data_IF_275689399257
#
_entry.id   IF_275689399257
#
_cell.length_a   1.000
_cell.length_b   1.000
_cell.length_c   1.000
_cell.angle_alpha   90.00
_cell.angle_beta   90.00
_cell.angle_gamma   90.00
#
_symmetry.space_group_name_H-M   'P 1'
#
loop_
_entity.id
_entity.type
_entity.pdbx_description
1 polymer ?
#
# COMPACT_ATOMS: atom_id res chain seq x y z
N UNK A 1 17.12 -10.69 -49.60
CA UNK A 1 16.41 -11.54 -49.70
C UNK A 1 15.42 -12.33 -51.06
N UNK A 2 15.33 -10.77 -51.66
CA UNK A 2 14.23 -11.15 -52.90
C UNK A 2 15.00 -11.78 -53.45
N UNK A 3 16.15 -12.39 -54.11
CA UNK A 3 16.58 -13.52 -55.19
C UNK A 3 17.16 -15.11 -54.90
N UNK A 4 16.23 -15.66 -53.34
CA UNK A 4 16.12 -17.38 -52.87
C UNK A 4 14.53 -17.65 -53.39
N UNK A 5 13.84 -16.93 -52.94
CA UNK A 5 12.10 -16.71 -53.22
C UNK A 5 11.95 -17.29 -54.81
N UNK A 6 12.90 -16.31 -55.84
CA UNK A 6 12.54 -16.80 -57.40
C UNK A 6 13.30 -17.68 -57.89
N UNK A 7 13.73 -18.66 -57.42
CA UNK A 7 14.40 -19.70 -57.75
C UNK A 7 14.00 -20.96 -57.32
N UNK A 8 12.62 -20.85 -55.98
CA UNK A 8 12.49 -21.76 -55.67
C UNK A 8 11.09 -22.16 -56.74
N UNK A 9 10.53 -21.13 -57.42
CA UNK A 9 9.41 -21.45 -58.54
C UNK A 9 10.06 -21.78 -59.35
N UNK A 10 11.04 -21.47 -59.93
CA UNK A 10 11.86 -21.75 -61.21
C UNK A 10 12.01 -23.28 -61.33
N UNK A 11 12.16 -23.87 -60.29
CA UNK A 11 12.44 -25.58 -60.11
C UNK A 11 10.93 -26.52 -60.16
N UNK A 12 9.82 -25.91 -60.13
CA UNK A 12 8.25 -26.49 -60.21
C UNK A 12 7.44 -26.26 -61.29
N UNK A 13 8.31 -26.65 -61.87
CA UNK A 13 7.78 -26.64 -64.12
C UNK A 13 8.79 -26.78 -64.68
N UNK A 14 9.12 -28.51 -64.70
CA UNK A 14 9.29 -29.43 -65.95
C UNK A 14 8.40 -30.58 -65.48
N UNK A 15 7.26 -30.86 -66.46
CA UNK A 15 6.54 -31.47 -66.87
C UNK A 15 7.58 -32.82 -67.62
N UNK A 16 6.95 -33.74 -67.95
CA UNK A 16 6.41 -33.97 -68.73
C UNK A 16 4.64 -35.24 -68.65
N UNK A 17 4.14 -34.97 -70.00
CA UNK A 17 2.81 -34.57 -70.34
C UNK A 17 2.05 -36.07 -71.29
N UNK A 18 0.97 -36.52 -71.06
CA UNK A 18 0.05 -37.31 -71.73
C UNK A 18 0.22 -38.79 -72.18
N UNK A 19 0.36 -39.63 -72.45
CA UNK A 19 -0.47 -40.85 -73.08
C UNK A 19 -1.93 -41.08 -72.50
N UNK A 20 -2.79 -40.76 -74.14
CA UNK A 20 -4.19 -41.69 -73.83
C UNK A 20 -4.55 -42.98 -74.35
N UNK A 21 -5.36 -43.77 -74.04
CA UNK A 21 -5.87 -44.83 -74.62
C UNK A 21 -7.28 -45.33 -74.27
N UNK A 22 -8.24 -45.05 -75.17
CA UNK A 22 -9.51 -45.09 -75.18
C UNK A 22 -10.13 -46.39 -74.74
N UNK A 23 -11.70 -46.44 -74.43
CA UNK A 23 -12.39 -47.45 -74.55
C UNK A 23 -12.20 -48.88 -73.66
N UNK A 24 -12.69 -49.10 -73.13
CA UNK A 24 -13.74 -50.57 -72.45
C UNK A 24 -14.86 -50.39 -71.73
N UNK A 25 -15.94 -50.10 -71.98
CA UNK A 25 -17.83 -50.14 -71.42
C UNK A 25 -17.77 -51.31 -70.78
N UNK A 26 -18.54 -51.40 -69.64
CA UNK A 26 -19.50 -52.36 -68.78
C UNK A 26 -18.87 -53.30 -67.91
N UNK A 27 -18.86 -52.71 -66.78
CA UNK A 27 -19.47 -53.72 -65.87
C UNK A 27 -19.66 -52.93 -64.55
N UNK A 28 -20.97 -51.79 -64.02
CA UNK A 28 -20.80 -51.06 -63.00
C UNK A 28 -22.19 -51.84 -62.76
N UNK A 29 -22.15 -52.93 -61.60
CA UNK A 29 -22.54 -53.45 -60.57
C UNK A 29 -21.74 -53.34 -59.36
N UNK A 30 -22.19 -52.34 -58.18
CA UNK A 30 -22.39 -52.48 -56.66
C UNK A 30 -21.02 -51.65 -56.34
N UNK A 31 -20.83 -50.39 -56.10
CA UNK A 31 -20.29 -49.45 -55.20
C UNK A 31 -20.56 -48.23 -55.54
N UNK A 32 -21.95 -47.47 -55.29
CA UNK A 32 -22.00 -46.12 -54.97
C UNK A 32 -22.26 -45.98 -53.71
N UNK A 33 -21.14 -46.36 -52.96
CA UNK A 33 -20.83 -45.90 -51.59
C UNK A 33 -20.16 -44.44 -51.40
N UNK A 34 -20.82 -43.03 -51.59
CA UNK A 34 -20.48 -41.88 -52.23
C UNK A 34 -18.66 -41.12 -51.49
N UNK A 35 -18.27 -41.04 -52.54
CA UNK A 35 -17.20 -40.34 -52.30
C UNK A 35 -17.43 -38.74 -52.06
N UNK A 36 -18.60 -38.28 -51.95
CA UNK A 36 -19.03 -37.33 -51.08
C UNK A 36 -18.65 -37.25 -49.84
N UNK A 37 -19.48 -38.11 -49.20
CA UNK A 37 -19.68 -38.83 -47.89
C UNK A 37 -18.20 -38.75 -47.29
N UNK A 38 -17.46 -39.45 -47.56
CA UNK A 38 -16.02 -39.39 -47.45
C UNK A 38 -15.25 -37.52 -47.36
N UNK A 39 -15.47 -37.19 -48.41
CA UNK A 39 -15.33 -35.79 -48.37
C UNK A 39 -15.30 -34.76 -47.26
N UNK A 40 -16.85 -34.91 -46.79
CA UNK A 40 -17.17 -34.36 -45.86
C UNK A 40 -16.79 -34.58 -44.23
N UNK A 41 -16.96 -35.99 -44.56
CA UNK A 41 -16.30 -36.21 -43.31
C UNK A 41 -15.00 -36.11 -43.07
N UNK A 42 -13.90 -36.21 -43.91
CA UNK A 42 -12.66 -35.44 -43.45
C UNK A 42 -13.03 -34.00 -43.26
N UNK A 43 -13.63 -33.30 -44.35
CA UNK A 43 -13.70 -31.63 -43.56
C UNK A 43 -14.37 -31.60 -42.18
N UNK A 44 -15.66 -32.08 -41.75
CA UNK A 44 -16.03 -32.23 -40.39
C UNK A 44 -14.52 -32.28 -39.43
N UNK A 45 -13.83 -32.99 -39.47
CA UNK A 45 -12.50 -33.92 -38.74
C UNK A 45 -11.65 -32.29 -39.20
N UNK A 46 -11.26 -32.60 -40.19
CA UNK A 46 -10.50 -31.69 -40.02
C UNK A 46 -10.66 -29.94 -39.12
N UNK A 47 -12.23 -29.40 -39.34
CA UNK A 47 -12.70 -28.31 -38.88
C UNK A 47 -12.33 -28.50 -37.59
N UNK A 48 -12.89 -29.70 -36.79
CA UNK A 48 -12.98 -30.20 -35.29
C UNK A 48 -11.73 -30.28 -34.51
N UNK A 49 -10.79 -30.60 -35.09
CA UNK A 49 -9.36 -30.42 -35.33
C UNK A 49 -8.70 -29.02 -35.03
N UNK A 50 -8.85 -28.35 -36.10
CA UNK A 50 -8.75 -26.88 -35.74
C UNK A 50 -9.17 -26.39 -34.58
N UNK A 51 -10.59 -26.49 -34.19
CA UNK A 51 -11.29 -25.70 -33.43
C UNK A 51 -10.51 -26.35 -31.78
N UNK A 52 -10.33 -27.70 -31.51
CA UNK A 52 -10.03 -28.41 -30.34
C UNK A 52 -8.28 -27.34 -30.17
N UNK A 53 -7.24 -27.59 -31.44
CA UNK A 53 -6.55 -26.56 -31.16
C UNK A 53 -6.59 -25.15 -30.72
N UNK A 54 -7.36 -24.69 -31.10
CA UNK A 54 -7.84 -23.22 -30.60
C UNK A 54 -8.01 -23.22 -29.58
N UNK A 55 -8.01 -24.61 -28.50
CA UNK A 55 -8.22 -24.42 -27.08
C UNK A 55 -6.98 -23.68 -26.15
N UNK A 56 -5.77 -24.18 -27.19
CA UNK A 56 -4.32 -23.33 -26.26
C UNK A 56 -4.70 -21.61 -26.17
N UNK A 57 -5.26 -21.20 -26.77
CA UNK A 57 -5.28 -19.88 -26.28
C UNK A 57 -5.95 -19.26 -25.02
N UNK A 58 -7.39 -20.53 -24.98
CA UNK A 58 -7.58 -20.18 -23.75
C UNK A 58 -7.24 -20.72 -22.67
N UNK A 59 -6.38 -22.01 -22.48
CA UNK A 59 -5.64 -22.32 -21.98
C UNK A 59 -4.29 -21.38 -21.28
N UNK A 60 -3.24 -20.45 -22.18
CA UNK A 60 -2.96 -19.13 -22.03
C UNK A 60 -3.61 -18.24 -21.26
N UNK A 61 -4.89 -17.76 -21.51
CA UNK A 61 -5.58 -17.00 -20.73
C UNK A 61 -5.85 -17.53 -19.77
N UNK A 62 -6.43 -18.77 -19.28
CA UNK A 62 -6.38 -19.39 -18.06
C UNK A 62 -5.19 -18.68 -16.80
N UNK A 63 -4.06 -19.47 -17.03
CA UNK A 63 -2.71 -19.13 -17.18
C UNK A 63 -1.72 -17.78 -16.53
N UNK A 64 -2.37 -17.31 -17.26
CA UNK A 64 -2.31 -15.28 -17.16
C UNK A 64 -3.36 -14.91 -16.32
N UNK A 65 -4.19 -15.33 -16.33
CA UNK A 65 -5.45 -15.10 -14.71
C UNK A 65 -4.80 -15.77 -13.46
N UNK A 66 -4.29 -16.99 -13.37
CA UNK A 66 -3.72 -17.39 -12.36
C UNK A 66 -2.41 -16.38 -11.78
N UNK A 67 -1.43 -16.16 -12.69
CA UNK A 67 -0.40 -15.92 -12.55
C UNK A 67 -1.01 -14.02 -12.20
N UNK A 68 -2.13 -13.60 -12.70
CA UNK A 68 -2.46 -12.66 -12.24
C UNK A 68 -3.15 -12.09 -10.62
N UNK A 69 -3.77 -13.72 -10.42
CA UNK A 69 -4.18 -13.73 -9.25
C UNK A 69 -3.24 -13.72 -7.98
N UNK A 70 -2.39 -14.42 -8.33
CA UNK A 70 -0.83 -14.44 -7.45
C UNK A 70 -0.44 -13.21 -7.31
N UNK A 71 -0.09 -12.34 -8.45
CA UNK A 71 0.24 -10.82 -7.94
C UNK A 71 -0.72 -10.03 -7.35
N UNK A 72 -2.03 -9.95 -7.11
CA UNK A 72 -3.14 -9.52 -6.51
C UNK A 72 -2.69 -10.35 -4.91
N UNK A 73 -2.54 -11.52 -4.38
CA UNK A 73 -2.63 -11.51 -3.26
C UNK A 73 -1.48 -11.62 -2.63
N UNK A 74 -0.21 -11.12 -3.48
CA UNK A 74 1.34 -10.24 -2.78
C UNK A 74 0.78 -8.79 -2.62
N UNK A 75 0.01 -8.56 -3.74
CA UNK A 75 -1.04 -6.35 -3.20
C UNK A 75 -1.69 -6.58 -2.18
N UNK A 76 -2.17 -7.62 -1.46
CA UNK A 76 -2.89 -7.76 -0.15
C UNK A 76 -2.06 -7.40 0.79
N UNK A 77 -0.49 -8.50 0.87
CA UNK A 77 0.28 -8.46 1.87
C UNK A 77 0.96 -7.29 2.05
N UNK A 78 1.58 -6.48 0.85
CA UNK A 78 1.72 -4.73 0.69
C UNK A 78 0.69 -4.12 1.23
N UNK A 79 -0.48 -4.51 1.12
CA UNK A 79 -1.33 -3.44 2.12
C UNK A 79 -1.84 -3.55 3.45
N UNK A 80 -1.20 -4.96 3.91
CA UNK A 80 -1.40 -5.05 5.24
C UNK A 80 0.11 -3.82 6.20
N UNK A 81 1.11 -4.23 5.51
CA UNK A 81 2.37 -3.66 6.08
C UNK A 81 2.07 -2.30 5.42
N UNK A 82 1.58 -1.76 4.82
CA UNK A 82 1.02 -0.05 4.91
C UNK A 82 0.17 -0.02 6.47
N UNK A 83 -0.52 -0.63 6.17
CA UNK A 83 -1.96 -0.65 7.40
C UNK A 83 -0.77 -0.32 9.11
N UNK A 84 0.28 -1.55 9.07
CA UNK A 84 0.91 -1.76 10.16
C UNK A 84 2.00 -0.02 10.41
N UNK A 85 2.27 0.38 8.96
CA UNK A 85 3.38 1.29 9.28
C UNK A 85 2.42 2.61 9.62
N UNK A 86 0.87 3.03 8.72
CA UNK A 86 0.13 3.61 9.55
C UNK A 86 -0.06 3.82 11.07
N UNK A 87 -0.28 2.81 11.23
CA UNK A 87 -0.60 2.72 12.65
C UNK A 87 0.63 3.38 13.62
N UNK A 88 2.01 2.90 12.87
CA UNK A 88 3.23 3.59 13.89
C UNK A 88 3.48 5.31 13.67
N UNK A 89 3.51 5.66 12.56
CA UNK A 89 3.23 7.05 11.99
C UNK A 89 1.90 7.75 13.02
N UNK A 90 0.84 7.34 13.43
CA UNK A 90 -0.27 7.77 14.33
C UNK A 90 0.61 7.73 15.83
N UNK A 91 0.86 6.79 16.14
CA UNK A 91 1.60 7.15 17.68
C UNK A 91 2.64 7.60 17.57
N UNK A 92 3.58 7.76 16.90
CA UNK A 92 4.93 8.74 16.33
C UNK A 92 3.81 10.21 16.28
N UNK A 93 3.27 10.75 15.75
CA UNK A 93 2.71 11.60 15.37
C UNK A 93 1.41 12.45 16.98
N UNK A 94 1.27 11.70 17.69
CA UNK A 94 0.61 11.79 19.20
C UNK A 94 1.62 11.77 20.19
N UNK A 95 2.69 11.39 20.07
CA UNK A 95 3.55 11.70 20.74
C UNK A 95 4.82 12.97 20.35
N UNK A 96 4.85 13.01 19.25
CA UNK A 96 5.28 14.94 18.88
C UNK A 96 4.11 15.61 19.14
N UNK A 97 3.04 15.36 18.89
CA UNK A 97 1.77 16.59 19.68
C UNK A 97 1.81 16.35 21.40
N UNK A 98 2.07 15.12 22.10
CA UNK A 98 2.42 15.65 23.31
C UNK A 98 4.00 16.62 23.97
N UNK A 99 5.13 16.01 22.76
CA UNK A 99 6.67 16.69 22.70
C UNK A 99 5.82 18.20 23.04
N UNK A 100 5.30 18.49 21.43
CA UNK A 100 4.71 19.87 21.23
C UNK A 100 4.46 20.39 22.34
N UNK A 101 3.85 20.03 22.81
CA UNK A 101 2.77 20.59 24.34
C UNK A 101 3.96 21.11 25.74
N UNK A 102 4.49 19.79 25.91
CA UNK A 102 5.80 20.25 27.13
C UNK A 102 7.02 21.04 26.53
N UNK A 103 7.25 21.27 25.50
CA UNK A 103 7.96 22.39 25.00
C UNK A 103 7.46 23.73 24.91
N UNK A 104 5.95 24.02 24.79
CA UNK A 104 5.45 24.88 25.18
C UNK A 104 5.51 25.03 26.59
N UNK A 105 5.11 24.76 27.61
CA UNK A 105 5.05 24.77 29.19
C UNK A 105 6.25 25.13 29.53
N UNK A 106 7.66 24.40 29.21
CA UNK A 106 8.84 24.88 29.11
C UNK A 106 9.26 26.15 29.22
N UNK A 107 8.88 26.48 27.74
CA UNK A 107 8.77 28.29 27.16
C UNK A 107 8.34 29.14 28.12
N UNK A 108 6.96 28.54 28.44
CA UNK A 108 6.19 29.70 29.54
C UNK A 108 7.17 29.78 30.62
N UNK A 109 7.37 28.88 30.90
CA UNK A 109 8.00 29.01 32.42
C UNK A 109 9.11 29.91 32.30
N UNK A 110 10.08 29.37 31.47
CA UNK A 110 11.07 30.10 31.18
C UNK A 110 11.32 31.37 31.09
N UNK A 111 9.59 32.02 30.77
CA UNK A 111 9.55 33.35 30.36
C UNK A 111 9.38 34.19 31.82
N UNK A 112 8.45 33.12 32.56
CA UNK A 112 8.37 33.35 34.11
C UNK A 112 9.58 33.66 34.91
N UNK A 113 10.39 32.69 34.74
CA UNK A 113 11.54 32.95 35.32
C UNK A 113 12.89 33.54 35.18
N UNK A 114 12.60 34.44 33.76
CA UNK A 114 13.32 35.46 33.39
C UNK A 114 12.93 36.88 33.87
N UNK A 115 11.26 36.96 34.01
CA UNK A 115 10.93 37.84 34.62
C UNK A 115 11.21 38.12 36.15
N UNK A 116 10.97 36.97 36.60
CA UNK A 116 11.12 37.17 38.07
C UNK A 116 13.07 37.74 38.21
N UNK A 117 13.82 36.97 37.88
CA UNK A 117 15.25 37.40 37.40
C UNK A 117 15.56 39.01 36.95
N UNK A 118 15.12 39.43 36.33
CA UNK A 118 14.89 40.98 35.97
C UNK A 118 14.39 41.61 37.57
N UNK A 119 13.02 41.19 38.07
CA UNK A 119 12.38 41.82 39.35
C UNK A 119 13.74 42.11 40.12
N UNK A 120 14.81 40.92 40.62
CA UNK A 120 15.65 40.28 41.10
C UNK A 120 16.89 41.22 41.15
N UNK A 121 17.17 41.35 39.70
CA UNK A 121 18.02 42.36 38.93
C UNK A 121 17.62 44.13 39.64
N UNK A 122 16.78 44.55 39.04
CA UNK A 122 15.87 45.72 39.92
C UNK A 122 16.15 46.04 41.19
N UNK A 123 16.16 44.99 42.39
CA UNK A 123 16.45 44.91 43.89
C UNK A 123 17.62 45.43 44.10
N UNK A 124 18.11 43.93 43.34
CA UNK A 124 20.23 44.48 43.26
C UNK A 124 20.42 45.98 43.22
N UNK A 125 20.42 46.52 41.83
CA UNK A 125 20.62 47.46 41.37
C UNK A 125 20.24 48.79 42.70
N UNK A 126 19.01 49.15 42.94
CA UNK A 126 18.65 49.57 44.03
C UNK A 126 19.73 49.43 45.58
N UNK A 127 19.70 48.59 46.13
CA UNK A 127 20.75 48.52 46.78
C UNK A 127 22.08 48.64 46.44
N UNK A 128 22.54 48.74 45.31
CA UNK A 128 24.10 49.34 44.92
C UNK A 128 23.69 50.91 45.04
N UNK A 129 22.81 51.51 44.44
CA UNK A 129 22.81 52.85 44.85
C UNK A 129 22.80 53.20 45.98
N UNK A 130 22.33 52.91 47.15
CA UNK A 130 22.40 53.06 48.62
C UNK A 130 23.44 52.92 49.06
N UNK A 131 24.39 52.01 48.80
CA UNK A 131 25.46 51.37 48.82
C UNK A 131 26.82 52.35 48.42
N UNK A 132 26.39 52.95 47.17
CA UNK A 132 27.07 54.48 46.38
C UNK A 132 26.68 55.85 47.43
N UNK A 133 25.61 55.95 47.77
CA UNK A 133 25.14 56.81 48.56
C UNK A 133 25.51 56.90 49.90
N UNK A 134 26.02 56.23 51.06
CA UNK A 134 26.63 55.89 51.48
C UNK A 134 28.07 55.76 51.42
N UNK A 135 28.48 55.30 50.83
CA UNK A 135 30.23 55.18 50.48
C UNK A 135 30.20 56.77 50.43
N UNK A 136 29.54 57.52 49.25
CA UNK A 136 30.26 58.87 49.24
C UNK A 136 29.96 60.16 50.48
N UNK A 137 29.05 59.44 51.16
CA UNK A 137 28.75 60.44 52.65
C UNK A 137 29.76 60.02 53.78
N UNK A 138 30.55 58.54 53.51
CA UNK A 138 31.42 58.37 54.67
C UNK A 138 32.94 59.10 53.88
N UNK A 139 32.87 59.23 52.94
CA UNK A 139 33.97 59.34 52.12
C UNK A 139 34.15 61.29 52.10
N UNK A 140 32.39 61.66 52.31
CA UNK A 140 33.06 63.24 52.70
C UNK A 140 33.02 63.57 54.11
N UNK A 141 32.41 62.69 55.02
CA UNK A 141 32.78 62.42 56.41
C UNK A 141 34.13 62.43 56.88
N UNK A 142 34.93 61.57 55.84
CA UNK A 142 36.22 61.25 56.12
C UNK A 142 37.15 62.35 55.95
N UNK A 143 36.99 63.23 54.90
CA UNK A 143 37.59 64.31 54.25
C UNK A 143 37.02 65.56 55.48
N UNK A 144 36.32 65.42 55.89
CA UNK A 144 35.72 66.71 57.15
C UNK A 144 36.44 66.60 58.36
N UNK A 145 37.20 65.31 58.75
CA UNK A 145 37.33 64.49 59.77
C UNK A 145 39.02 64.79 59.44
N UNK A 146 39.28 64.45 58.34
CA UNK A 146 40.74 64.57 57.67
C UNK A 146 40.96 66.39 58.24
N UNK A 147 40.43 67.13 57.10
CA UNK A 147 40.38 68.45 57.56
C UNK A 147 40.38 69.02 58.81
N UNK A 148 39.92 68.74 60.04
CA UNK A 148 39.67 68.96 61.25
C UNK A 148 41.05 68.83 61.83
N UNK A 149 41.50 67.29 61.83
CA UNK A 149 42.30 66.71 62.26
C UNK A 149 43.68 67.64 62.15
N UNK A 150 43.84 68.15 60.58
CA UNK A 150 44.79 69.24 60.07
C UNK A 150 44.95 70.33 60.94
N UNK A 151 43.52 70.65 61.44
CA UNK A 151 43.25 72.57 61.85
C UNK A 151 43.80 72.02 63.75
N UNK A 152 43.79 71.13 64.09
CA UNK A 152 43.84 71.07 65.47
C UNK A 152 45.75 70.86 65.55
N UNK A 153 46.40 70.53 64.38
CA UNK A 153 47.58 70.24 64.70
C UNK A 153 48.23 68.55 65.53
N UNK A 154 49.57 69.25 66.09
CA UNK A 154 50.03 67.82 66.42
C UNK A 154 49.00 67.19 67.19
N UNK A 155 48.05 67.33 68.25
CA UNK A 155 46.91 66.69 68.76
C UNK A 155 46.10 65.94 68.26
N UNK A 156 45.99 66.36 66.49
CA UNK A 156 45.20 65.58 65.08
C UNK A 156 45.91 64.51 64.47
N UNK A 157 47.30 64.42 64.74
CA UNK A 157 47.78 63.42 63.75
C UNK A 157 47.17 62.47 63.98
N UNK A 158 46.73 61.11 65.06
CA UNK A 158 46.12 60.06 64.68
C UNK A 158 44.75 60.34 64.27
N UNK A 159 44.10 61.18 64.29
CA UNK A 159 42.68 61.23 63.70
C UNK A 159 43.10 61.26 62.03
N UNK A 160 44.26 61.80 62.16
CA UNK A 160 44.31 61.95 60.32
C UNK A 160 44.43 60.79 59.42
N UNK A 161 45.19 59.61 60.11
CA UNK A 161 45.43 58.65 60.12
C UNK A 161 44.27 57.58 59.97
N UNK A 162 43.47 57.66 60.79
CA UNK A 162 41.51 56.83 60.46
C UNK A 162 41.14 57.50 59.62
N UNK A 163 40.94 59.10 59.04
CA UNK A 163 40.21 59.85 58.34
C UNK A 163 41.09 59.02 56.78
N UNK A 164 42.06 58.77 56.68
CA UNK A 164 42.95 58.62 55.32
C UNK A 164 42.11 56.83 54.76
N UNK A 165 42.42 56.43 56.16
CA UNK A 165 41.90 54.66 55.94
C UNK A 165 40.34 54.94 55.71
N UNK A 166 39.29 55.48 56.51
CA UNK A 166 37.92 55.49 56.15
C UNK A 166 37.83 56.16 54.28
N UNK A 167 38.85 57.26 54.11
CA UNK A 167 38.58 57.77 52.71
C UNK A 167 38.80 56.51 51.38
N UNK A 168 39.77 55.62 52.19
CA UNK A 168 40.47 54.83 50.84
C UNK A 168 39.73 53.79 51.20
N UNK A 169 38.91 52.99 52.58
CA UNK A 169 37.72 51.91 52.46
C UNK A 169 36.54 52.91 51.45
N UNK A 170 36.12 53.61 51.84
CA UNK A 170 34.68 54.67 50.78
C UNK A 170 34.97 54.32 49.27
N UNK A 171 36.40 54.33 48.95
CA UNK A 171 36.49 54.61 47.78
C UNK A 171 36.84 53.13 46.91
N UNK A 172 37.39 52.16 47.88
CA UNK A 172 36.78 50.87 47.39
C UNK A 172 35.67 50.49 47.69
N UNK A 173 34.90 50.74 48.52
CA UNK A 173 33.37 50.42 48.26
C UNK A 173 32.62 51.10 46.57
N UNK A 174 33.09 52.27 46.44
CA UNK A 174 32.26 53.08 45.27
C UNK A 174 33.14 51.86 44.52
N UNK A 175 34.35 51.59 44.05
CA UNK A 175 34.85 50.67 42.88
C UNK A 175 34.15 49.24 43.11
N UNK A 176 33.94 48.72 43.97
CA UNK A 176 33.15 47.62 44.08
C UNK A 176 31.65 47.56 43.35
N UNK A 177 31.31 48.61 44.02
CA UNK A 177 29.76 49.01 43.82
C UNK A 177 29.80 49.20 41.98
N UNK A 178 30.39 50.39 41.45
CA UNK A 178 30.34 49.63 40.17
C UNK A 178 30.76 48.81 39.55
N UNK A 179 31.69 47.74 40.05
CA UNK A 179 31.69 46.21 39.43
C UNK A 179 30.61 45.98 39.29
N UNK A 180 29.66 45.23 40.48
CA UNK A 180 28.02 44.80 41.06
C UNK A 180 27.82 45.40 39.81
N UNK A 181 27.16 46.82 39.60
CA UNK A 181 26.54 47.33 38.48
C UNK A 181 27.03 47.14 37.17
N UNK A 182 27.96 46.57 36.69
CA UNK A 182 28.46 45.81 35.45
C UNK A 182 28.43 44.20 35.31
N UNK A 183 28.16 44.06 36.34
CA UNK A 183 27.71 42.28 36.20
C UNK A 183 26.37 42.41 35.95
N UNK A 184 25.93 43.00 36.83
CA UNK A 184 24.35 42.74 37.15
C UNK A 184 23.17 43.29 35.47
N UNK A 185 24.40 44.40 34.69
CA UNK A 185 23.68 44.91 32.98
C UNK A 185 24.01 44.00 32.59
N UNK A 186 25.64 43.04 32.78
CA UNK A 186 25.88 41.80 31.84
C UNK A 186 24.72 40.60 31.58
N UNK A 187 23.82 40.40 33.28
CA UNK A 187 23.16 39.58 33.51
C UNK A 187 21.58 39.67 32.57
N UNK A 188 21.39 41.27 32.85
CA UNK A 188 20.24 41.96 32.06
C UNK A 188 20.20 41.10 30.69
N UNK A 189 21.58 41.74 29.96
CA UNK A 189 21.75 41.47 28.82
C UNK A 189 21.05 40.09 28.18
N UNK A 190 21.96 39.09 29.25
CA UNK A 190 21.53 37.83 28.76
C UNK A 190 20.21 37.13 29.17
N UNK A 191 19.29 37.98 30.01
CA UNK A 191 18.17 37.68 30.12
C UNK A 191 17.48 38.07 29.19
N UNK A 192 17.56 38.90 28.66
CA UNK A 192 16.70 39.61 27.32
C UNK A 192 17.09 39.31 25.76
N UNK A 193 18.30 38.14 26.12
CA UNK A 193 18.64 37.32 25.04
C UNK A 193 18.54 35.99 24.98
N UNK A 194 17.65 35.62 26.26
CA UNK A 194 16.98 34.44 26.70
C UNK A 194 15.37 34.69 26.50
N UNK A 195 14.79 35.76 26.54
CA UNK A 195 13.61 36.17 26.11
C UNK A 195 13.32 36.27 25.30
N UNK A 196 14.00 36.73 24.09
CA UNK A 196 13.92 36.63 22.66
C UNK A 196 14.22 35.32 22.01
N UNK A 197 14.93 34.90 22.64
CA UNK A 197 15.14 33.41 22.36
C UNK A 197 13.79 32.16 22.59
N UNK A 198 12.80 32.46 23.85
CA UNK A 198 11.73 32.02 23.79
C UNK A 198 10.82 32.53 23.18
N UNK A 199 10.38 33.80 22.57
CA UNK A 199 9.52 34.46 21.47
C UNK A 199 9.89 33.43 20.03
N UNK A 200 10.89 32.98 19.53
CA UNK A 200 11.42 32.51 18.43
C UNK A 200 10.93 30.95 18.79
N UNK A 201 11.10 30.36 19.92
CA UNK A 201 10.74 29.12 20.05
C UNK A 201 9.12 28.78 20.44
N UNK A 202 8.39 30.07 20.52
CA UNK A 202 6.85 29.97 20.75
C UNK A 202 6.37 30.31 19.15
N UNK A 203 7.05 30.70 18.10
CA UNK A 203 6.76 30.66 16.78
C UNK A 203 7.04 29.33 16.07
N UNK A 204 7.79 28.71 16.52
CA UNK A 204 8.81 27.46 15.86
C UNK A 204 7.56 26.28 16.65
N UNK A 205 7.28 26.82 17.74
CA UNK A 205 6.06 25.43 18.01
C UNK A 205 5.17 25.55 17.25
N UNK A 206 4.37 27.08 17.00
CA UNK A 206 2.89 27.08 16.35
C UNK A 206 3.38 26.12 15.38
N UNK A 207 4.56 26.11 14.28
CA UNK A 207 4.76 26.00 13.04
C UNK A 207 4.82 24.22 13.24
N UNK A 208 5.47 23.77 14.06
CA UNK A 208 5.55 22.26 14.24
C UNK A 208 3.97 22.17 14.73
N UNK A 209 3.33 22.65 15.15
CA UNK A 209 1.72 22.03 15.77
C UNK A 209 1.06 22.10 14.52
N UNK A 210 1.09 22.79 13.22
CA UNK A 210 0.59 23.16 12.65
C UNK A 210 1.14 22.22 11.41
N UNK A 211 2.36 22.14 11.49
CA UNK A 211 2.61 20.60 10.45
C UNK A 211 2.23 19.70 10.70
N UNK A 212 2.54 19.30 12.39
CA UNK A 212 1.73 17.94 12.50
C UNK A 212 0.18 17.73 12.47
N UNK A 213 -0.74 18.80 12.87
CA UNK A 213 -1.98 18.45 12.40
C UNK A 213 -2.11 18.33 11.00
N UNK A 214 -1.67 18.79 9.86
CA UNK A 214 -1.26 18.72 8.60
C UNK A 214 -1.14 17.27 8.37
N UNK A 215 0.05 16.37 8.99
CA UNK A 215 0.30 15.29 8.70
C UNK A 215 -0.48 14.16 9.26
N UNK A 216 -1.42 14.56 10.51
CA UNK A 216 -2.74 14.06 11.05
C UNK A 216 -3.22 13.51 9.44
N UNK A 217 -4.41 15.05 9.58
CA UNK A 217 -4.76 14.54 8.16
C UNK A 217 -4.56 13.93 6.90
N UNK A 218 -3.23 14.19 6.50
CA UNK A 218 -2.88 13.25 5.05
C UNK A 218 -2.32 11.90 5.81
N UNK A 219 -2.32 11.61 6.93
CA UNK A 219 -2.10 10.05 7.26
C UNK A 219 -3.53 9.09 7.75
N UNK A 220 -4.53 10.24 8.23
CA UNK A 220 -5.94 9.61 8.04
C UNK A 220 -6.42 9.05 6.14
N UNK A 221 -6.19 10.34 5.28
CA UNK A 221 -6.86 9.43 4.02
C UNK A 221 -6.10 8.87 3.53
N UNK A 222 -4.64 8.35 3.76
CA UNK A 222 -3.70 7.22 3.70
C UNK A 222 -4.22 6.18 4.28
N UNK A 223 -4.90 6.16 5.26
CA UNK A 223 -5.79 4.60 6.12
C UNK A 223 -6.75 4.38 5.46
N UNK A 224 -7.53 5.67 4.87
CA UNK A 224 -9.12 5.57 3.99
C UNK A 224 -8.32 5.00 2.92
N UNK A 225 -7.75 5.32 2.04
CA UNK A 225 -7.56 5.11 0.90
C UNK A 225 -6.90 3.39 0.96
N UNK A 226 -5.96 3.21 2.10
CA UNK A 226 -5.45 1.78 1.77
C UNK A 226 -6.55 0.49 1.97
N UNK A 227 -7.51 1.19 3.40
CA UNK A 227 -8.61 0.27 3.19
C UNK A 227 -9.46 0.13 2.22
N UNK A 228 -9.87 1.39 1.24
CA UNK A 228 -10.54 0.77 0.13
C UNK A 228 -9.83 0.18 -0.80
N UNK A 229 -8.23 0.18 -0.87
CA UNK A 229 -7.63 -0.49 -1.42
C UNK A 229 -7.55 -2.42 -1.48
N UNK A 230 -7.32 -2.47 -0.05
CA UNK A 230 -7.88 -3.95 0.15
C UNK A 230 -9.30 -4.00 -0.29
N UNK A 231 -10.32 -3.68 -0.27
CA UNK A 231 -11.53 -4.05 -0.52
C UNK A 231 -11.61 -4.45 -1.77
N UNK A 232 -11.05 -3.08 -2.75
CA UNK A 232 -11.10 -3.80 -4.42
C UNK A 232 -9.79 -4.70 -4.53
N UNK A 233 -8.86 -4.42 -3.91
CA UNK A 233 -8.01 -5.90 -4.17
C UNK A 233 -8.86 -7.44 -4.24
N UNK A 234 -9.08 -7.34 -2.69
CA UNK A 234 -10.40 -8.40 -2.68
C UNK A 234 -11.01 -9.03 -3.81
N UNK A 235 -11.97 -7.99 -3.99
CA UNK A 235 -13.00 -7.77 -4.83
C UNK A 235 -12.54 -8.63 -6.84
N UNK A 236 -11.37 -7.66 -6.69
CA UNK A 236 -10.09 -8.11 -8.24
C UNK A 236 -10.29 -9.91 -7.96
N UNK A 237 -9.61 -10.14 -6.86
CA UNK A 237 -8.87 -11.19 -6.53
C UNK A 237 -10.22 -12.15 -6.64
N UNK A 238 -11.24 -12.42 -5.96
CA UNK A 238 -12.15 -13.11 -6.07
C UNK A 238 -12.95 -12.96 -7.60
N UNK A 239 -13.10 -12.45 -8.37
CA UNK A 239 -13.20 -11.56 -9.69
C UNK A 239 -12.80 -13.11 -10.81
N UNK A 240 -11.33 -12.45 -10.03
CA UNK A 240 -10.19 -13.24 -11.09
C UNK A 240 -10.52 -14.80 -10.42
N UNK A 241 -10.72 -15.42 -9.35
CA UNK A 241 -10.73 -16.43 -8.94
C UNK A 241 -12.02 -16.97 -9.81
N UNK A 242 -12.96 -16.23 -9.86
CA UNK A 242 -14.32 -17.38 -10.42
C UNK A 242 -14.46 -17.04 -12.42
N UNK A 243 -13.47 -16.19 -12.80
CA UNK A 243 -13.08 -16.16 -14.02
C UNK A 243 -11.99 -17.04 -14.72
N UNK A 244 -11.28 -17.40 -13.72
CA UNK A 244 -10.59 -18.91 -14.19
C UNK A 244 -11.10 -20.24 -13.82
N UNK A 245 -12.09 -20.03 -12.98
CA UNK A 245 -13.05 -21.55 -12.97
C UNK A 245 -14.35 -21.52 -14.23
N UNK A 246 -14.37 -20.17 -14.49
CA UNK A 246 -15.17 -20.51 -16.00
C UNK A 246 -14.56 -20.65 -17.25
N UNK A 247 -13.44 -20.42 -16.81
CA UNK A 247 -11.89 -20.96 -17.88
C UNK A 247 -11.96 -22.72 -18.10
N UNK A 248 -12.04 -22.96 -16.50
CA UNK A 248 -11.35 -24.53 -16.57
C UNK A 248 -12.56 -24.87 -16.58
N UNK A 249 -14.11 -24.57 -17.14
CA UNK A 249 -15.38 -25.41 -17.13
C UNK A 249 -15.46 -25.26 -18.69
N UNK A 250 -15.04 -24.99 -19.68
CA UNK A 250 -14.73 -24.58 -21.04
C UNK A 250 -13.33 -25.07 -21.75
N UNK A 251 -12.73 -25.08 -20.35
CA UNK A 251 -11.27 -26.67 -20.80
C UNK A 251 -11.84 -28.01 -20.61
N UNK A 252 -12.45 -27.95 -19.47
CA UNK A 252 -13.05 -29.21 -19.36
C UNK A 252 -13.88 -30.11 -20.10
N UNK A 253 -14.96 -29.05 -20.68
CA UNK A 253 -16.10 -29.15 -21.83
C UNK A 253 -15.26 -30.22 -23.48
N UNK A 254 -13.92 -29.29 -23.35
CA UNK A 254 -12.96 -29.41 -25.12
C UNK A 254 -12.28 -30.64 -24.53
N UNK A 255 -11.95 -31.12 -23.13
CA UNK A 255 -11.05 -32.44 -22.69
C UNK A 255 -12.23 -33.73 -23.02
N UNK A 256 -13.30 -33.19 -22.72
CA UNK A 256 -14.43 -34.03 -23.30
C UNK A 256 -14.70 -34.67 -24.97
N UNK A 257 -15.27 -33.30 -25.03
CA UNK A 257 -15.07 -33.60 -26.46
C UNK A 257 -13.41 -34.30 -27.34
N UNK A 258 -12.63 -33.75 -26.54
CA UNK A 258 -11.11 -34.35 -27.92
C UNK A 258 -11.14 -35.90 -27.20
N UNK A 259 -11.24 -36.21 -25.96
CA UNK A 259 -11.93 -37.56 -25.28
C UNK A 259 -12.34 -38.33 -26.66
N UNK A 260 -13.66 -37.95 -27.18
CA UNK A 260 -14.69 -38.58 -27.37
C UNK A 260 -13.95 -38.25 -29.14
N UNK A 261 -13.21 -37.00 -29.77
CA UNK A 261 -13.11 -37.18 -31.18
C UNK A 261 -11.60 -37.90 -31.03
N UNK A 262 -10.60 -38.08 -30.39
CA UNK A 262 -9.74 -39.01 -30.50
C UNK A 262 -9.95 -40.24 -30.47
N UNK A 263 -11.05 -40.86 -30.12
CA UNK A 263 -11.46 -42.22 -29.29
C UNK A 263 -10.90 -42.84 -28.66
N UNK A 264 -10.52 -42.28 -27.68
CA UNK A 264 -10.10 -42.88 -26.29
C UNK A 264 -11.04 -42.84 -25.43
N UNK A 265 -10.70 -44.51 -25.16
CA UNK A 265 -11.55 -45.12 -24.23
C UNK A 265 -11.19 -45.46 -23.08
N UNK A 266 -10.23 -44.89 -22.39
CA UNK A 266 -9.76 -45.41 -21.56
C UNK A 266 -9.86 -44.24 -20.46
N UNK A 267 -9.16 -43.12 -20.79
CA UNK A 267 -9.29 -41.74 -19.99
C UNK A 267 -10.72 -41.55 -19.06
N UNK A 268 -10.06 -41.09 -18.27
CA UNK A 268 -11.69 -40.45 -17.62
C UNK A 268 -11.19 -38.95 -17.04
N UNK A 269 -12.82 -38.35 -16.98
CA UNK A 269 -12.20 -36.61 -16.31
C UNK A 269 -12.85 -36.82 -15.33
N UNK A 270 -12.23 -35.58 -13.86
CA UNK A 270 -12.49 -35.52 -12.55
C UNK A 270 -14.11 -35.21 -12.57
N UNK A 271 -14.50 -35.52 -11.02
CA UNK A 271 -15.81 -35.44 -10.31
C UNK A 271 -15.91 -33.74 -10.20
N UNK A 272 -16.89 -33.53 -9.74
CA UNK A 272 -17.49 -31.70 -9.05
C UNK A 272 -16.95 -31.30 -8.28
N UNK A 273 -16.60 -32.56 -7.43
CA UNK A 273 -16.01 -32.00 -5.96
C UNK A 273 -14.43 -31.84 -6.16
N UNK A 274 -14.12 -32.33 -7.14
CA UNK A 274 -12.37 -32.88 -7.32
C UNK A 274 -11.99 -31.74 -7.70
N UNK A 275 -12.28 -30.75 -9.02
CA UNK A 275 -12.71 -29.38 -9.42
C UNK A 275 -12.25 -28.50 -8.62
N UNK A 276 -11.45 -27.36 -9.43
CA UNK A 276 -11.45 -26.08 -8.44
C UNK A 276 -12.66 -25.12 -8.15
N UNK A 277 -13.87 -25.07 -8.60
CA UNK A 277 -14.47 -24.66 -8.29
C UNK A 277 -15.43 -25.81 -6.92
N UNK A 278 -15.50 -27.06 -6.88
CA UNK A 278 -15.88 -27.91 -6.01
C UNK A 278 -15.56 -27.98 -4.67
N UNK A 279 -13.97 -27.72 -4.75
CA UNK A 279 -13.11 -27.46 -3.67
C UNK A 279 -13.31 -26.17 -2.82
N UNK A 280 -13.34 -25.23 -3.72
CA UNK A 280 -13.96 -23.85 -3.40
C UNK A 280 -15.65 -24.22 -2.33
N UNK A 281 -16.60 -24.48 -3.40
CA UNK A 281 -17.64 -24.70 -2.98
C UNK A 281 -17.97 -25.20 -1.63
N UNK A 282 -17.58 -26.12 -1.61
CA UNK A 282 -17.09 -27.12 -0.19
C UNK A 282 -16.53 -26.76 0.69
N UNK A 283 -15.65 -25.83 0.43
CA UNK A 283 -14.55 -24.99 1.08
C UNK A 283 -14.68 -23.69 2.38
N UNK A 284 -13.74 -23.51 3.24
CA UNK A 284 -14.36 -22.53 3.97
C UNK A 284 -14.60 -20.92 3.02
N UNK A 285 -13.26 -20.82 2.33
CA UNK A 285 -13.92 -19.84 0.79
C UNK A 285 -14.83 -19.86 0.57
N UNK A 286 -15.43 -20.32 -0.03
CA UNK A 286 -16.98 -20.62 -1.04
C UNK A 286 -18.22 -20.36 0.31
N UNK A 287 -17.93 -20.74 1.39
CA UNK A 287 -19.07 -20.21 2.60
C UNK A 287 -19.34 -19.64 3.05
N UNK A 288 -18.33 -18.83 2.65
CA UNK A 288 -18.50 -17.04 2.73
C UNK A 288 -19.60 -16.77 1.94
N UNK A 289 -20.15 -16.75 1.03
CA UNK A 289 -21.34 -16.55 0.26
C UNK A 289 -22.44 -17.70 0.16
N UNK A 290 -22.38 -18.28 1.29
CA UNK A 290 -23.65 -19.21 1.25
C UNK A 290 -25.16 -18.80 1.72
N UNK A 291 -24.93 -17.07 1.71
CA UNK A 291 -26.16 -16.62 2.28
C UNK A 291 -26.55 -16.10 1.11
N UNK A 292 -26.14 -16.02 0.14
CA UNK A 292 -26.38 -15.62 -1.27
C UNK A 292 -27.33 -17.09 -2.28
N UNK A 293 -28.31 -16.93 -2.60
CA UNK A 293 -29.25 -17.35 -3.17
C UNK A 293 -28.25 -18.45 -4.89
N UNK A 294 -27.91 -17.67 -5.64
CA UNK A 294 -26.90 -17.93 -6.61
C UNK A 294 -25.46 -18.59 -6.40
N UNK A 295 -25.28 -18.67 -4.88
CA UNK A 295 -24.26 -19.40 -4.60
C UNK A 295 -24.93 -21.06 -4.18
N UNK A 296 -25.76 -21.65 -3.55
CA UNK A 296 -26.70 -22.12 -3.76
C UNK A 296 -26.89 -22.84 -4.66
N UNK A 297 -27.85 -22.03 -5.81
CA UNK A 297 -28.23 -22.54 -7.15
C UNK A 297 -27.36 -22.94 -8.01
N UNK A 298 -25.90 -22.69 -7.28
CA UNK A 298 -24.48 -23.64 -8.75
C UNK A 298 -24.37 -24.46 -8.44
N UNK A 299 -25.13 -25.21 -7.07
CA UNK A 299 -24.08 -26.85 -7.36
C UNK A 299 -24.92 -27.53 -7.96
N UNK A 300 -26.61 -27.54 -8.04
CA UNK A 300 -27.45 -28.75 -9.14
C UNK A 300 -26.89 -28.49 -10.55
N UNK A 301 -26.39 -27.44 -11.25
CA UNK A 301 -25.73 -26.96 -12.66
C UNK A 301 -24.31 -27.59 -12.57
N UNK A 302 -23.77 -27.16 -11.75
CA UNK A 302 -22.18 -27.66 -11.44
C UNK A 302 -22.02 -29.33 -11.61
N UNK A 303 -23.07 -29.55 -10.75
CA UNK A 303 -22.70 -31.35 -10.95
C UNK A 303 -23.34 -32.00 -12.12
N UNK A 304 -24.31 -31.22 -12.78
CA UNK A 304 -24.97 -31.50 -13.68
C UNK A 304 -24.03 -31.32 -14.61
N UNK A 305 -22.93 -30.72 -14.91
CA UNK A 305 -21.98 -30.75 -16.09
C UNK A 305 -20.80 -32.10 -15.75
N UNK A 306 -20.69 -31.97 -14.93
CA UNK A 306 -19.21 -32.86 -14.51
C UNK A 306 -20.28 -34.16 -14.87
N UNK A 307 -21.41 -34.79 -14.46
CA UNK A 307 -22.07 -35.90 -14.67
C UNK A 307 -22.61 -36.41 -16.03
N UNK A 308 -22.96 -35.46 -16.59
CA UNK A 308 -23.51 -35.43 -18.35
C UNK A 308 -21.95 -35.46 -19.42
N UNK A 309 -20.85 -34.99 -18.69
CA UNK A 309 -19.57 -35.24 -19.49
C UNK A 309 -18.93 -36.60 -18.87
N UNK A 310 -19.38 -37.27 -18.16
CA UNK A 310 -18.87 -38.84 -17.71
C UNK A 310 -19.94 -40.04 -18.42
N UNK A 311 -21.47 -39.45 -18.47
CA UNK A 311 -22.29 -40.13 -19.00
C UNK A 311 -22.15 -39.74 -20.42
N UNK A 312 -21.69 -38.82 -20.81
CA UNK A 312 -21.36 -39.21 -22.51
C UNK A 312 -20.23 -39.70 -23.22
N UNK A 313 -19.21 -39.86 -22.27
CA UNK A 313 -18.11 -40.69 -22.46
C UNK A 313 -18.27 -42.44 -22.16
N UNK A 314 -19.20 -42.64 -21.21
CA UNK A 314 -20.02 -43.81 -21.31
C UNK A 314 -20.77 -44.11 -22.32
N UNK A 315 -21.67 -43.33 -23.29
CA UNK A 315 -22.57 -43.55 -23.85
C UNK A 315 -21.64 -43.80 -25.14
N UNK A 316 -20.18 -43.16 -25.27
CA UNK A 316 -19.58 -43.45 -25.98
C UNK A 316 -18.81 -44.72 -26.63
N UNK A 317 -17.97 -44.72 -25.36
CA UNK A 317 -18.07 -46.52 -25.78
C UNK A 317 -18.20 -47.38 -25.38
N UNK A 318 -19.83 -47.36 -25.11
CA UNK A 318 -20.79 -48.08 -25.62
C UNK A 318 -21.38 -48.28 -26.54
N UNK A 319 -21.03 -47.43 -28.04
CA UNK A 319 -21.66 -46.75 -29.20
C UNK A 319 -22.85 -46.83 -29.40
N UNK A 320 -23.43 -45.64 -28.29
CA UNK A 320 -25.11 -45.22 -27.97
C UNK A 320 -24.99 -43.63 -28.74
N UNK A 321 -24.89 -43.32 -29.96
CA UNK A 321 -25.04 -41.93 -30.17
C UNK A 321 -26.11 -41.29 -30.15
N UNK A 322 -26.95 -41.79 -29.58
CA UNK A 322 -28.34 -41.12 -29.21
C UNK A 322 -27.94 -40.80 -27.92
N UNK A 323 -27.70 -41.09 -26.95
CA UNK A 323 -27.35 -41.05 -25.29
C UNK A 323 -26.34 -40.19 -25.31
N UNK A 324 -25.23 -40.07 -26.07
CA UNK A 324 -24.45 -39.39 -26.46
C UNK A 324 -24.46 -38.12 -26.51
N UNK A 325 -24.86 -37.79 -27.80
CA UNK A 325 -25.36 -36.93 -27.90
C UNK A 325 -26.20 -35.82 -26.70
N UNK A 326 -27.81 -36.41 -26.37
CA UNK A 326 -28.35 -36.30 -25.39
C UNK A 326 -27.29 -35.56 -23.98
N UNK A 327 -26.52 -36.42 -23.82
CA UNK A 327 -25.38 -36.21 -22.47
C UNK A 327 -24.23 -34.63 -22.72
N UNK A 328 -23.96 -34.49 -23.95
CA UNK A 328 -23.39 -33.45 -24.48
C UNK A 328 -24.53 -32.25 -24.80
N UNK A 329 -25.27 -32.74 -24.82
CA UNK A 329 -26.56 -31.23 -24.94
C UNK A 329 -26.93 -30.76 -23.72
N UNK A 330 -26.94 -31.85 -23.03
CA UNK A 330 -26.94 -31.58 -21.24
C UNK A 330 -25.72 -30.86 -20.69
N UNK A 331 -24.35 -31.08 -20.77
CA UNK A 331 -23.61 -30.77 -20.24
C UNK A 331 -23.58 -29.38 -20.86
N UNK A 332 -23.69 -28.87 -22.00
CA UNK A 332 -23.43 -27.62 -22.40
C UNK A 332 -24.25 -26.38 -21.91
N UNK A 333 -25.77 -27.36 -21.94
CA UNK A 333 -26.57 -26.17 -20.87
C UNK A 333 -26.60 -26.19 -19.83
N UNK A 334 -26.05 -26.93 -19.12
CA UNK A 334 -25.77 -27.28 -17.13
C UNK A 334 -24.54 -26.15 -17.22
N UNK A 335 -23.53 -26.01 -17.96
CA UNK A 335 -22.67 -25.01 -17.80
C UNK A 335 -22.55 -23.76 -18.68
N UNK A 336 -23.42 -23.69 -19.47
CA UNK A 336 -24.29 -22.20 -19.51
C UNK A 336 -24.68 -21.38 -18.41
N UNK A 337 -25.37 -22.66 -17.73
CA UNK A 337 -26.14 -21.70 -16.35
C UNK A 337 -25.14 -21.72 -15.21
N UNK A 338 -24.16 -22.56 -15.44
CA UNK A 338 -23.34 -22.66 -13.86
C UNK A 338 -22.55 -21.02 -14.46
N UNK A 339 -22.07 -20.82 -15.84
CA UNK A 339 -21.27 -19.33 -15.82
C UNK A 339 -22.34 -18.21 -15.41
N UNK A 340 -23.63 -18.44 -15.79
CA UNK A 340 -24.34 -17.23 -15.74
C UNK A 340 -24.51 -16.94 -14.24
N UNK A 341 -24.60 -18.22 -13.58
CA UNK A 341 -24.43 -18.03 -11.69
C UNK A 341 -23.30 -17.47 -11.22
N UNK A 342 -22.36 -17.83 -11.84
CA UNK A 342 -21.10 -17.01 -11.44
C UNK A 342 -21.29 -15.69 -11.80
N UNK A 343 -21.42 -15.33 -13.25
CA UNK A 343 -21.75 -13.54 -13.22
C UNK A 343 -22.52 -13.22 -12.54
N UNK A 344 -24.08 -13.93 -11.86
CA UNK A 344 -24.81 -13.44 -11.11
C UNK A 344 -24.15 -12.85 -9.67
N UNK A 345 -23.37 -14.19 -9.33
CA UNK A 345 -22.65 -13.68 -7.91
C UNK A 345 -21.54 -12.92 -7.94
N UNK A 346 -21.20 -12.52 -9.35
CA UNK A 346 -19.92 -11.37 -9.30
C UNK A 346 -20.78 -10.26 -9.20
N UNK A 347 -21.91 -9.90 -9.02
CA UNK A 347 -22.72 -9.02 -9.36
C UNK A 347 -23.04 -8.46 -7.85
N UNK A 348 -23.40 -9.55 -7.24
CA UNK A 348 -23.96 -9.31 -5.60
C UNK A 348 -22.68 -9.08 -5.09
N UNK A 349 -21.71 -9.25 -5.07
CA UNK A 349 -20.50 -8.84 -4.46
C UNK A 349 -19.73 -8.00 -4.58
N UNK A 350 -20.04 -7.15 -5.45
CA UNK A 350 -19.33 -5.58 -6.09
C UNK A 350 -19.60 -4.71 -5.08
N UNK A 351 -18.80 -4.37 -4.81
CA UNK A 351 -18.29 -2.93 -3.85
C UNK A 351 -19.02 -1.20 -4.16
N UNK A 352 -19.75 -1.26 -3.66
CA UNK A 352 -20.44 -0.16 -3.62
C UNK A 352 -19.48 1.14 -3.38
#
# INVERSE_FOLDING_TARGET
>A
MRKKLKQWFKNKRKQPSQQKITDVVSNTISTEISASDIAEESYDKLLCQHLISGISAVEIIRDSLLNSSQRLMKELVTVDELNQKNESVRQEMNQLSELVHRIEQHTSENIVYVDELISVLGGINSNIDEINSLSRQTNLLAINSAIESAHVGARGAGFSVIAKEIKQLSSGIQFQAKNITALTLDINQHAKSISTSAEKNYQSINDIRYATEQACIMLQQTIELSAHMQEIIRFIATQQFLNTVKLDHVIWKIKVYELIFNRDETSEVNSHTDCRLGKWFYGEEGHKFSHLSCFSELEVPHEKVHRSGREALLAFRSGDDERMNISLNNMEQASTLVIKRLDELLLQIQPH
#
